data_IF_185678460418
#
_entry.id   IF_185678460418
#
_cell.length_a   1.000
_cell.length_b   1.000
_cell.length_c   1.000
_cell.angle_alpha   90.00
_cell.angle_beta   90.00
_cell.angle_gamma   90.00
#
_symmetry.space_group_name_H-M   'P 1'
#
loop_
_entity.id
_entity.type
_entity.pdbx_description
1 polymer ?
#
# COMPACT_ATOMS: atom_id res chain seq x y z
N UNK A 1 38.62 30.28 3.53
CA UNK A 1 38.38 31.00 2.12
C UNK A 1 38.19 29.83 1.06
N UNK A 2 39.27 29.07 0.59
CA UNK A 2 38.86 27.93 -0.50
C UNK A 2 37.76 26.55 -0.12
N UNK A 3 37.90 26.65 1.32
CA UNK A 3 37.06 25.47 2.19
C UNK A 3 35.87 25.90 1.82
N UNK A 4 35.45 26.96 2.08
CA UNK A 4 34.09 27.40 2.24
C UNK A 4 33.74 27.14 0.72
N UNK A 5 34.13 27.19 -0.79
CA UNK A 5 33.68 27.06 -2.19
C UNK A 5 33.65 25.34 -1.89
N UNK A 6 34.13 24.19 -0.97
CA UNK A 6 33.86 23.12 -1.35
C UNK A 6 32.90 22.51 -0.98
N UNK A 7 32.78 23.51 0.39
CA UNK A 7 31.33 23.09 1.72
C UNK A 7 29.99 23.46 0.75
N UNK A 8 29.78 24.17 -0.30
CA UNK A 8 28.94 24.65 -0.86
C UNK A 8 28.66 23.90 -1.91
N UNK A 9 29.40 23.08 -2.59
CA UNK A 9 29.72 22.27 -4.12
C UNK A 9 28.58 20.87 -3.28
N UNK A 10 29.05 20.66 -2.15
CA UNK A 10 28.82 19.26 -1.71
C UNK A 10 27.44 19.42 -1.17
N UNK A 11 27.02 20.49 -0.94
CA UNK A 11 25.50 20.49 -0.26
C UNK A 11 24.83 20.53 -1.44
N UNK A 12 24.82 21.39 -2.10
CA UNK A 12 24.08 21.40 -3.74
C UNK A 12 24.35 19.87 -4.18
N UNK A 13 25.02 19.09 -4.30
CA UNK A 13 25.14 17.99 -4.77
C UNK A 13 23.63 17.26 -3.88
N UNK A 14 23.52 17.50 -2.54
CA UNK A 14 22.64 16.14 -1.90
C UNK A 14 21.23 16.27 -1.99
N UNK A 15 21.21 18.48 -2.34
CA UNK A 15 19.71 18.82 -2.39
C UNK A 15 19.62 18.09 -3.80
N UNK A 16 20.49 18.29 -5.14
CA UNK A 16 20.27 17.66 -6.15
C UNK A 16 19.32 16.14 -6.02
N UNK A 17 20.10 15.23 -5.29
CA UNK A 17 19.98 13.92 -5.12
C UNK A 17 18.62 13.82 -4.43
N UNK A 18 17.98 14.67 -3.63
CA UNK A 18 16.71 14.53 -2.68
C UNK A 18 15.11 14.69 -4.00
N UNK A 19 15.71 15.55 -4.77
CA UNK A 19 14.39 16.45 -5.47
C UNK A 19 14.24 14.82 -6.62
N UNK A 20 15.42 14.24 -6.97
CA UNK A 20 14.82 13.10 -8.01
C UNK A 20 13.96 11.85 -7.67
N UNK A 21 14.00 11.88 -6.84
CA UNK A 21 13.57 10.46 -6.09
C UNK A 21 12.34 10.42 -5.82
N UNK A 22 11.19 11.21 -6.10
CA UNK A 22 10.25 11.47 -5.24
C UNK A 22 9.14 11.04 -6.38
N UNK A 23 8.66 9.43 -6.42
CA UNK A 23 7.71 9.54 -7.51
C UNK A 23 6.60 8.76 -6.53
N UNK A 24 5.07 9.26 -6.81
CA UNK A 24 4.15 8.83 -5.79
C UNK A 24 3.60 7.96 -6.71
N UNK A 25 3.38 6.60 -6.23
CA UNK A 25 2.46 5.57 -6.91
C UNK A 25 0.92 6.26 -7.35
N UNK A 26 0.44 6.13 -8.43
CA UNK A 26 -0.64 6.32 -8.74
C UNK A 26 -1.79 4.97 -9.44
N UNK A 27 -3.10 5.60 -9.19
CA UNK A 27 -3.59 4.37 -10.05
C UNK A 27 -3.25 3.65 -11.27
N UNK A 28 -2.34 4.16 -12.33
CA UNK A 28 -1.53 3.56 -13.53
C UNK A 28 -0.71 2.42 -13.10
N UNK A 29 0.16 2.62 -12.21
CA UNK A 29 0.85 1.58 -11.51
C UNK A 29 0.52 0.76 -10.61
N UNK A 30 -0.71 0.59 -10.36
CA UNK A 30 -1.74 0.16 -9.23
C UNK A 30 -2.40 -1.14 -10.21
N UNK A 31 -3.54 -0.57 -11.38
CA UNK A 31 -4.35 -1.13 -11.61
C UNK A 31 -3.83 -2.28 -12.37
N UNK A 32 -5.13 -4.03 -12.55
CA UNK A 32 -4.98 -5.06 -13.16
C UNK A 32 -3.71 -5.33 -12.38
N UNK A 33 -3.48 -5.47 -10.58
CA UNK A 33 -2.08 -5.76 -10.39
C UNK A 33 -2.87 -6.71 -9.23
N UNK A 34 -2.36 -8.07 -8.69
CA UNK A 34 -2.91 -8.60 -7.67
C UNK A 34 -1.65 -8.51 -6.63
N UNK A 35 -1.67 -8.55 -5.21
CA UNK A 35 -0.84 -8.39 -4.63
C UNK A 35 -0.93 -9.62 -3.25
N UNK A 36 0.16 -10.22 -2.69
CA UNK A 36 -0.06 -11.08 -1.14
C UNK A 36 0.36 -10.65 -0.24
N UNK A 37 -0.20 -10.32 0.99
CA UNK A 37 0.38 -9.94 2.25
C UNK A 37 1.74 -10.87 2.74
N UNK A 38 2.70 -10.36 2.72
CA UNK A 38 3.96 -11.22 3.73
C UNK A 38 3.75 -10.40 5.07
N UNK A 39 4.03 -9.16 5.45
CA UNK A 39 4.00 -8.90 7.05
C UNK A 39 3.25 -7.56 7.45
N UNK A 40 2.92 -7.74 8.32
CA UNK A 40 2.56 -6.76 9.10
C UNK A 40 3.73 -5.61 10.34
N UNK A 41 4.42 -4.82 10.37
CA UNK A 41 4.65 -4.12 11.01
C UNK A 41 6.04 -4.73 11.00
N UNK A 42 6.75 -5.13 10.01
CA UNK A 42 7.82 -6.43 9.62
C UNK A 42 7.60 -7.35 9.92
N UNK A 43 7.18 -7.90 11.13
CA UNK A 43 6.31 -9.58 11.42
C UNK A 43 6.00 -10.19 10.13
N UNK A 44 6.53 -11.66 9.82
CA UNK A 44 5.54 -12.25 8.82
C UNK A 44 4.53 -12.87 9.16
N UNK A 45 3.37 -12.70 8.03
CA UNK A 45 2.43 -13.57 8.35
C UNK A 45 1.83 -14.84 7.94
N UNK A 46 1.47 -15.33 9.02
CA UNK A 46 1.54 -16.76 8.21
C UNK A 46 -0.30 -16.61 7.73
N UNK A 47 -0.89 -17.52 6.63
CA UNK A 47 -2.09 -17.59 6.66
C UNK A 47 -2.48 -19.04 7.01
N UNK A 48 -4.08 -19.09 6.77
CA UNK A 48 -4.00 -20.32 7.16
C UNK A 48 -4.11 -20.97 5.96
N UNK A 49 -3.08 -21.19 5.08
CA UNK A 49 -2.84 -21.45 3.52
C UNK A 49 -4.15 -20.59 2.74
N UNK A 50 -4.82 -19.91 2.71
CA UNK A 50 -5.54 -18.96 2.01
C UNK A 50 -4.64 -17.63 2.04
N UNK A 51 -3.79 -17.44 0.53
CA UNK A 51 -3.81 -16.11 0.62
C UNK A 51 -4.40 -14.36 0.86
N UNK A 52 -3.97 -14.03 1.10
CA UNK A 52 -4.61 -12.48 1.96
C UNK A 52 -4.44 -11.66 0.76
N UNK A 53 -5.27 -11.59 0.15
CA UNK A 53 -4.71 -10.51 -1.14
C UNK A 53 -5.52 -9.45 -1.55
N UNK A 54 -4.65 -8.15 -1.81
CA UNK A 54 -5.64 -7.01 -2.21
C UNK A 54 -4.89 -7.09 -3.75
N UNK A 55 -6.18 -6.69 -4.23
CA UNK A 55 -6.01 -6.72 -5.94
C UNK A 55 -6.60 -5.23 -6.60
N UNK A 56 -6.33 -4.83 -7.35
CA UNK A 56 -7.08 -3.58 -8.06
C UNK A 56 -7.31 -3.69 -9.17
N UNK A 57 -8.09 -3.23 -9.73
CA UNK A 57 -9.01 -3.75 -11.01
C UNK A 57 -8.69 -2.10 -11.79
N UNK A 58 -9.74 -1.47 -12.73
CA UNK A 58 -9.09 -0.58 -13.38
C UNK A 58 -9.42 0.68 -13.57
N UNK A 59 -8.48 1.50 -13.28
CA UNK A 59 -8.29 2.82 -12.84
C UNK A 59 -9.49 3.59 -13.60
N UNK A 60 -10.03 4.80 -12.71
CA UNK A 60 -11.51 5.34 -13.16
C UNK A 60 -10.98 6.92 -13.19
N UNK A 61 -12.00 7.36 -13.85
CA UNK A 61 -11.64 8.84 -13.59
C UNK A 61 -11.84 9.64 -11.96
N UNK A 62 -11.00 10.78 -11.80
CA UNK A 62 -10.93 11.63 -10.91
C UNK A 62 -10.24 10.45 -9.68
N UNK A 63 -8.99 10.13 -10.00
CA UNK A 63 -8.07 9.61 -9.39
C UNK A 63 -8.91 8.52 -8.40
N UNK A 64 -9.73 7.39 -9.09
CA UNK A 64 -10.44 6.45 -8.43
C UNK A 64 -10.12 5.06 -9.15
N UNK A 65 -9.81 4.39 -8.69
CA UNK A 65 -9.49 2.64 -8.52
C UNK A 65 -10.19 1.84 -8.36
N UNK A 66 -10.41 0.69 -8.71
CA UNK A 66 -11.34 -0.24 -8.23
C UNK A 66 -10.61 -1.42 -7.36
N UNK A 67 -11.41 -1.87 -6.04
CA UNK A 67 -10.41 -2.65 -5.26
C UNK A 67 -11.02 -3.04 -4.40
N UNK A 68 -10.14 -4.46 -4.25
CA UNK A 68 -10.81 -5.70 -3.54
C UNK A 68 -9.82 -6.53 -3.15
N UNK A 69 -10.63 -7.61 -1.95
CA UNK A 69 -9.38 -8.32 -1.68
C UNK A 69 -9.95 -9.14 -0.51
N UNK A 70 -8.79 -9.70 0.66
CA UNK A 70 -9.71 -10.68 1.80
C UNK A 70 -8.49 -10.38 3.10
N UNK A 71 -9.30 -10.65 4.14
CA UNK A 71 -8.23 -11.00 5.37
C UNK A 71 -9.20 -11.75 6.09
N UNK A 72 -9.75 -12.02 7.16
CA UNK A 72 -10.84 -12.53 7.52
C UNK A 72 -12.16 -12.60 6.50
N UNK A 73 -12.25 -11.28 6.42
CA UNK A 73 -13.84 -11.20 5.36
C UNK A 73 -12.80 -10.89 4.12
N UNK A 74 -13.78 -11.14 3.13
CA UNK A 74 -14.01 -10.34 2.00
C UNK A 74 -14.13 -8.56 1.50
N UNK A 75 -13.68 -8.11 0.51
CA UNK A 75 -14.06 -6.40 0.49
C UNK A 75 -13.87 -6.38 -0.63
N UNK A 76 -14.70 -5.01 -0.71
CA UNK A 76 -14.66 -4.61 -2.44
C UNK A 76 -15.14 -3.07 -2.23
N UNK A 77 -14.75 -2.58 -3.12
CA UNK A 77 -14.86 -1.16 -3.46
C UNK A 77 -14.21 -0.16 -4.32
N UNK A 78 -14.92 0.84 -4.65
CA UNK A 78 -13.85 2.16 -5.08
C UNK A 78 -13.12 2.55 -3.96
N UNK A 79 -11.90 2.78 -4.22
CA UNK A 79 -11.02 3.82 -3.65
C UNK A 79 -10.34 4.98 -4.38
N UNK A 80 -10.10 6.20 -3.48
CA UNK A 80 -9.08 6.99 -4.14
C UNK A 80 -7.29 7.08 -3.96
N UNK A 81 -7.22 7.80 -5.24
CA UNK A 81 -5.78 7.80 -5.15
C UNK A 81 -5.30 8.30 -5.70
N UNK A 82 -4.57 9.83 -5.01
CA UNK A 82 -4.18 11.31 -4.84
C UNK A 82 -2.69 11.50 -4.09
N UNK A 83 -1.94 11.51 -4.89
CA UNK A 83 -0.51 12.26 -4.25
C UNK A 83 0.18 11.37 -3.47
N UNK A 84 -0.12 9.63 -3.86
CA UNK A 84 0.42 8.54 -2.84
C UNK A 84 -0.86 8.16 -2.31
N UNK A 85 -1.53 8.53 -1.80
CA UNK A 85 -2.26 8.12 -0.47
C UNK A 85 -3.59 7.58 -0.91
N UNK A 86 -4.06 6.25 -0.50
CA UNK A 86 -4.83 5.57 -0.63
C UNK A 86 -6.13 5.86 0.20
N UNK A 87 -7.18 6.09 -0.36
CA UNK A 87 -8.76 6.09 0.59
C UNK A 87 -9.81 5.23 -0.11
N UNK A 88 -10.45 4.91 1.02
CA UNK A 88 -11.57 3.81 0.67
C UNK A 88 -12.68 3.85 1.93
N UNK A 89 -13.00 4.96 2.17
CA UNK A 89 -13.72 4.72 3.58
C UNK A 89 -15.19 3.68 3.36
N UNK A 90 -16.00 3.43 2.19
CA UNK A 90 -17.07 3.15 1.76
C UNK A 90 -16.70 1.24 1.33
N UNK A 91 -16.11 0.82 1.40
CA UNK A 91 -15.86 -0.57 1.49
C UNK A 91 -16.75 -1.48 1.90
N UNK A 92 -17.65 -2.22 1.09
CA UNK A 92 -17.95 -3.11 1.54
C UNK A 92 -17.85 -4.32 1.85
N UNK A 93 -17.78 -4.83 2.78
CA UNK A 93 -16.84 -5.61 3.37
C UNK A 93 -17.84 -7.21 3.77
N UNK A 94 -17.62 -8.47 4.09
CA UNK A 94 -18.29 -9.55 4.19
C UNK A 94 -18.47 -9.24 6.14
N UNK A 95 -19.31 -10.46 6.94
CA UNK A 95 -18.96 -10.00 8.08
C UNK A 95 -19.23 -11.53 9.07
N UNK A 96 -17.92 -11.77 8.37
CA UNK A 96 -18.06 -13.66 9.34
C UNK A 96 -16.97 -13.34 10.78
N UNK A 97 -16.84 -14.32 11.87
CA UNK A 97 -15.58 -13.91 12.49
C UNK A 97 -14.84 -14.88 12.29
N UNK A 98 -13.59 -15.05 12.27
CA UNK A 98 -12.45 -16.15 11.84
C UNK A 98 -12.66 -16.78 13.05
N UNK A 99 -12.05 -18.11 13.09
CA UNK A 99 -11.07 -18.85 14.50
C UNK A 99 -10.03 -18.24 14.91
N UNK A 100 -9.01 -17.47 13.59
CA UNK A 100 -7.85 -16.80 13.88
C UNK A 100 -8.33 -15.41 14.55
N UNK A 101 -7.45 -15.18 15.69
CA UNK A 101 -7.80 -13.70 15.96
C UNK A 101 -7.08 -12.94 15.18
N UNK A 102 -5.80 -12.93 14.63
CA UNK A 102 -5.14 -12.41 13.89
C UNK A 102 -5.86 -11.97 12.37
N UNK A 103 -6.52 -12.91 11.72
CA UNK A 103 -7.29 -12.15 10.90
C UNK A 103 -8.79 -11.22 10.83
N UNK A 104 -8.73 -11.52 12.34
CA UNK A 104 -10.32 -10.63 12.50
C UNK A 104 -9.02 -8.98 12.81
N UNK A 105 -8.17 -9.36 13.75
CA UNK A 105 -7.61 -8.00 13.75
C UNK A 105 -7.38 -7.42 12.31
N UNK A 106 -6.89 -8.09 11.55
CA UNK A 106 -6.51 -7.61 9.93
C UNK A 106 -7.35 -6.85 9.24
N UNK A 107 -8.60 -7.60 10.04
CA UNK A 107 -9.72 -6.75 8.75
C UNK A 107 -10.02 -5.52 9.12
N UNK A 108 -9.85 -5.67 10.65
CA UNK A 108 -10.19 -4.02 11.69
C UNK A 108 -9.11 -2.78 11.19
N UNK A 109 -8.17 -3.40 11.21
CA UNK A 109 -6.68 -2.67 10.83
C UNK A 109 -6.73 -2.22 9.34
N UNK A 110 -6.85 -3.06 8.47
CA UNK A 110 -7.12 -2.57 7.07
C UNK A 110 -7.95 -1.77 6.49
N UNK A 111 -9.14 -1.64 7.44
CA UNK A 111 -10.55 -1.02 6.91
C UNK A 111 -10.12 0.54 8.02
N UNK A 112 -9.44 0.81 8.92
CA UNK A 112 -9.14 1.75 10.02
C UNK A 112 -8.31 2.26 8.80
N UNK A 113 -7.00 1.88 8.57
CA UNK A 113 -5.94 2.55 7.49
C UNK A 113 -6.84 2.85 6.46
N UNK A 114 -7.53 2.15 5.45
CA UNK A 114 -7.80 2.90 4.08
C UNK A 114 -8.82 4.04 4.44
N UNK A 115 -9.72 3.76 5.55
CA UNK A 115 -10.69 5.01 6.08
C UNK A 115 -9.95 6.63 6.03
N UNK A 116 -9.04 6.13 7.37
CA UNK A 116 -8.02 7.54 7.04
C UNK A 116 -7.14 8.09 6.09
N UNK A 117 -7.19 6.99 5.05
CA UNK A 117 -5.92 7.06 4.36
C UNK A 117 -4.67 6.44 4.46
N UNK A 118 -4.09 5.76 3.87
CA UNK A 118 -2.69 5.44 3.92
C UNK A 118 -1.69 5.49 2.86
N UNK A 119 -0.23 5.71 3.11
CA UNK A 119 0.52 6.15 1.44
C UNK A 119 0.30 4.69 1.22
N UNK A 120 0.95 4.37 -0.21
CA UNK A 120 1.01 3.56 -0.68
C UNK A 120 2.25 3.41 -1.83
N UNK A 121 3.02 3.00 -1.84
CA UNK A 121 4.40 2.99 -2.63
C UNK A 121 4.60 1.48 -3.26
N UNK A 122 4.43 1.52 -4.57
CA UNK A 122 5.00 0.12 -5.44
C UNK A 122 6.21 0.49 -5.89
N UNK A 123 7.41 -0.86 -5.21
CA UNK A 123 8.70 -0.26 -5.94
C UNK A 123 8.56 -1.86 -6.34
N UNK A 124 9.06 -1.84 -7.59
CA UNK A 124 9.37 -3.31 -8.42
C UNK A 124 8.22 -4.35 -8.13
N UNK A 125 8.21 -5.01 -7.14
CA UNK A 125 7.40 -6.26 -6.77
C UNK A 125 6.21 -6.20 -5.34
N UNK A 126 7.25 -5.20 -4.53
CA UNK A 126 6.75 -4.64 -3.06
C UNK A 126 6.02 -3.94 -3.29
N UNK A 127 4.45 -3.62 -2.48
CA UNK A 127 4.00 -2.93 -2.57
C UNK A 127 3.71 -2.70 -0.70
N UNK A 128 3.47 -1.24 -0.43
CA UNK A 128 3.53 -0.84 1.18
C UNK A 128 2.61 -0.46 0.92
N UNK A 129 1.90 -0.23 2.36
CA UNK A 129 0.66 0.46 2.63
C UNK A 129 1.09 0.91 4.07
N UNK A 130 1.41 2.37 4.30
CA UNK A 130 1.72 2.96 5.89
C UNK A 130 1.02 3.95 6.22
N UNK A 131 0.39 3.85 7.77
CA UNK A 131 0.54 5.06 8.04
C UNK A 131 1.45 5.29 9.48
N UNK A 132 0.82 6.26 10.30
CA UNK A 132 1.83 6.36 11.46
C UNK A 132 2.19 5.43 12.53
N UNK A 133 1.31 4.50 12.58
CA UNK A 133 1.26 3.10 13.34
C UNK A 133 1.51 1.72 12.79
N UNK A 134 1.25 2.07 11.28
CA UNK A 134 0.96 0.03 11.29
C UNK A 134 1.51 0.67 9.15
N UNK A 135 2.09 -0.76 8.96
CA UNK A 135 2.27 -1.22 7.64
C UNK A 135 2.59 -2.29 6.85
N UNK A 136 1.89 -2.29 6.17
CA UNK A 136 1.66 -3.87 5.69
C UNK A 136 2.45 -3.80 4.55
N UNK A 137 3.30 -4.72 4.10
CA UNK A 137 3.76 -5.57 2.98
C UNK A 137 3.76 -6.18 2.43
N UNK A 138 3.01 -5.83 0.88
CA UNK A 138 2.75 -7.60 0.31
C UNK A 138 3.60 -7.48 -1.17
N UNK A 139 3.42 -8.34 -1.58
CA UNK A 139 4.48 -8.84 -2.79
C UNK A 139 3.45 -9.28 -3.79
N UNK A 140 4.23 -8.94 -5.28
CA UNK A 140 3.13 -8.86 -6.26
C UNK A 140 2.92 -10.03 -6.89
N UNK A 141 2.19 -10.62 -7.38
CA UNK A 141 1.40 -12.05 -7.40
C UNK A 141 1.03 -12.28 -8.63
N UNK A 142 0.73 -11.48 -9.41
CA UNK A 142 0.53 -11.63 -10.92
C UNK A 142 0.25 -12.65 -11.76
N UNK A 143 1.52 -13.22 -11.47
CA UNK A 143 2.32 -14.24 -12.61
C UNK A 143 2.60 -15.76 -11.86
N UNK A 144 1.87 -15.76 -10.73
CA UNK A 144 1.19 -16.82 -9.59
C UNK A 144 0.12 -17.69 -10.33
N UNK A 145 0.35 -18.32 -11.22
CA UNK A 145 -1.45 -18.90 -11.86
C UNK A 145 -1.36 -20.19 -11.42
#
# INVERSE_FOLDING_TARGET
>A
MKKSLILLAAAALLSGCVYNSKVFTGGDQLQHHRFVLESVNGQPVKGNGTPLELSFGEKQLLNKIYLSGNMCNGFSGTASISNGELTAPDLAMTRKLCSDDKLNELDRTLASMLRKGAQVDLTESQLTLATADQTLSYKLADLVN
#
